data_IF_799093829805
#
_entry.id   IF_799093829805
#
_cell.length_a   1.000
_cell.length_b   1.000
_cell.length_c   1.000
_cell.angle_alpha   90.00
_cell.angle_beta   90.00
_cell.angle_gamma   90.00
#
_symmetry.space_group_name_H-M   'P 1'
#
loop_
_entity.id
_entity.type
_entity.pdbx_description
1 polymer ?
#
# COMPACT_ATOMS: atom_id res chain seq x y z
N UNK A 1 -11.56 19.05 67.09
CA UNK A 1 -10.67 19.57 65.51
C UNK A 1 -10.95 18.04 64.46
N UNK A 2 -11.30 18.77 63.38
CA UNK A 2 -11.53 17.73 62.39
C UNK A 2 -10.44 17.88 61.23
N UNK A 3 -9.42 16.73 61.57
CA UNK A 3 -8.20 16.60 60.72
C UNK A 3 -8.83 16.61 58.90
N UNK A 4 -7.88 17.97 58.51
CA UNK A 4 -8.29 17.71 56.78
C UNK A 4 -7.14 17.20 56.26
N UNK A 5 -8.52 16.17 55.39
CA UNK A 5 -8.01 15.24 54.56
C UNK A 5 -7.58 16.16 53.56
N UNK A 6 -5.71 16.13 53.29
CA UNK A 6 -5.30 17.05 52.08
C UNK A 6 -5.58 15.66 50.83
N UNK A 7 -6.20 15.67 50.17
CA UNK A 7 -6.25 15.41 48.83
C UNK A 7 -4.91 14.92 48.19
N UNK A 8 -4.48 13.93 47.62
CA UNK A 8 -3.07 13.93 47.20
C UNK A 8 -3.38 14.56 45.70
N UNK A 9 -2.69 15.73 45.34
CA UNK A 9 -2.38 16.52 44.27
C UNK A 9 -2.03 15.33 42.90
N UNK A 10 -3.46 14.91 42.31
CA UNK A 10 -2.66 13.72 40.82
C UNK A 10 -2.10 14.37 40.48
N UNK A 11 -0.57 14.04 40.14
CA UNK A 11 0.21 14.34 39.00
C UNK A 11 0.05 14.72 37.89
N UNK A 12 0.76 15.79 37.34
CA UNK A 12 -0.04 16.36 35.77
C UNK A 12 -0.26 15.32 34.71
N UNK A 13 -1.00 15.54 34.52
CA UNK A 13 -1.38 13.87 33.30
C UNK A 13 -0.35 13.81 32.02
N UNK A 14 0.80 13.64 32.19
CA UNK A 14 1.56 13.13 31.05
C UNK A 14 0.69 13.13 30.07
N UNK A 15 0.68 14.22 28.84
CA UNK A 15 0.06 14.70 27.50
C UNK A 15 0.92 13.22 26.88
N UNK A 16 -0.60 12.25 26.96
CA UNK A 16 -0.03 10.85 26.28
C UNK A 16 -0.35 11.46 24.95
N UNK A 17 0.05 11.47 24.02
CA UNK A 17 -0.15 11.53 22.45
C UNK A 17 -1.54 11.23 22.08
N UNK A 18 -2.37 11.90 21.65
CA UNK A 18 -3.52 11.55 21.03
C UNK A 18 -3.93 11.16 19.71
N UNK A 19 -4.76 10.86 19.49
CA UNK A 19 -5.15 10.21 17.96
C UNK A 19 -4.80 11.44 17.21
N UNK A 20 -5.01 12.31 17.46
CA UNK A 20 -4.63 13.47 16.67
C UNK A 20 -3.15 13.46 16.21
N UNK A 21 -1.73 13.80 17.16
CA UNK A 21 -0.62 13.45 17.19
C UNK A 21 -0.22 12.59 15.65
N UNK A 22 -1.04 11.23 16.17
CA UNK A 22 -0.74 10.31 15.30
C UNK A 22 -1.48 10.37 13.92
N UNK A 23 -2.51 11.26 13.61
CA UNK A 23 -2.79 11.42 12.49
C UNK A 23 -1.98 12.43 11.90
N UNK A 24 -1.88 13.30 12.64
CA UNK A 24 -0.65 14.99 12.03
C UNK A 24 0.93 13.78 11.29
N UNK A 25 0.94 13.11 12.12
CA UNK A 25 2.35 12.67 11.19
C UNK A 25 2.07 11.20 9.99
N UNK A 26 1.11 10.72 10.27
CA UNK A 26 0.83 10.27 9.26
C UNK A 26 0.23 10.79 7.79
N UNK A 27 -0.18 12.17 7.67
CA UNK A 27 -0.71 12.80 6.67
C UNK A 27 0.49 13.33 5.85
N UNK A 28 0.97 13.61 6.89
CA UNK A 28 2.80 14.30 6.33
C UNK A 28 3.45 13.41 5.82
N UNK A 29 3.29 12.33 6.52
CA UNK A 29 4.18 10.97 5.64
C UNK A 29 3.21 10.42 4.08
N UNK A 30 2.02 10.62 4.18
CA UNK A 30 1.06 10.40 3.39
C UNK A 30 1.66 11.66 1.87
N UNK A 31 1.59 12.67 2.39
CA UNK A 31 2.23 14.05 0.83
C UNK A 31 3.18 13.37 0.83
N UNK A 32 4.09 12.84 2.10
CA UNK A 32 5.47 12.76 1.20
C UNK A 32 5.62 11.58 0.22
N UNK A 33 5.15 10.64 0.29
CA UNK A 33 4.51 9.27 -0.26
C UNK A 33 3.82 9.36 -1.55
N UNK A 34 2.82 10.10 -1.75
CA UNK A 34 1.81 10.66 -2.80
C UNK A 34 2.49 11.39 -3.59
N UNK A 35 3.60 12.06 -3.42
CA UNK A 35 4.06 13.52 -4.12
C UNK A 35 5.38 11.95 -5.14
N UNK A 36 6.25 11.35 -4.57
CA UNK A 36 6.77 10.67 -4.96
C UNK A 36 6.19 9.42 -5.29
N UNK A 37 5.10 9.15 -5.30
CA UNK A 37 4.65 8.13 -6.30
C UNK A 37 4.57 7.94 -7.71
N UNK A 38 4.37 9.10 -8.96
CA UNK A 38 4.80 9.32 -9.62
C UNK A 38 5.72 9.96 -10.48
N UNK A 39 6.38 10.79 -9.54
CA UNK A 39 8.05 11.14 -9.49
C UNK A 39 9.01 10.11 -9.63
N UNK A 40 9.20 8.99 -8.42
CA UNK A 40 10.21 7.99 -9.05
C UNK A 40 9.59 7.34 -10.29
N UNK A 41 9.05 7.13 -11.00
CA UNK A 41 9.14 5.71 -12.20
C UNK A 41 9.39 6.76 -12.98
N UNK A 42 9.01 8.16 -13.19
CA UNK A 42 9.38 9.53 -14.31
C UNK A 42 11.04 9.42 -14.13
N UNK A 43 10.98 9.79 -12.91
CA UNK A 43 12.83 10.34 -12.86
C UNK A 43 13.57 8.92 -13.31
N UNK A 44 13.51 7.88 -12.50
CA UNK A 44 14.08 6.76 -13.06
C UNK A 44 14.34 6.27 -14.79
N UNK A 45 12.89 6.50 -15.36
CA UNK A 45 13.21 6.16 -16.51
C UNK A 45 13.98 7.43 -17.42
N UNK A 46 13.89 8.72 -17.14
CA UNK A 46 14.62 9.73 -17.45
C UNK A 46 16.20 9.55 -17.62
N UNK A 47 16.82 8.66 -16.20
CA UNK A 47 17.94 8.54 -15.75
C UNK A 47 18.59 7.23 -16.68
N UNK A 48 17.87 6.66 -16.90
CA UNK A 48 18.21 5.53 -17.39
C UNK A 48 17.66 5.09 -18.81
N UNK A 49 16.72 5.81 -19.45
CA UNK A 49 16.55 6.06 -20.63
C UNK A 49 15.84 4.39 -21.28
N UNK A 50 15.88 3.35 -20.36
CA UNK A 50 15.56 1.83 -20.59
C UNK A 50 14.11 1.56 -19.24
N UNK A 51 12.78 0.82 -19.78
CA UNK A 51 12.29 0.42 -18.78
C UNK A 51 12.87 -0.56 -18.41
N UNK A 52 13.37 -1.51 -18.60
CA UNK A 52 13.67 -2.92 -18.35
C UNK A 52 14.81 -2.58 -16.91
N UNK A 53 15.62 -1.56 -17.32
CA UNK A 53 16.71 -1.27 -16.37
C UNK A 53 16.15 -0.81 -15.03
N UNK A 54 15.03 -0.04 -15.45
CA UNK A 54 14.09 0.62 -14.38
C UNK A 54 13.53 -0.16 -13.46
N UNK A 55 12.90 -1.60 -14.09
CA UNK A 55 12.24 -2.73 -13.71
C UNK A 55 13.56 -3.09 -13.06
N UNK A 56 14.29 -3.59 -13.04
CA UNK A 56 15.38 -4.21 -12.79
C UNK A 56 16.13 -3.54 -11.01
N UNK A 57 15.92 -2.06 -11.27
CA UNK A 57 16.45 -1.26 -9.91
C UNK A 57 15.10 -1.73 -8.93
N UNK A 58 14.10 -1.17 -9.44
CA UNK A 58 12.58 -1.92 -8.15
C UNK A 58 12.66 -2.99 -7.51
N UNK A 59 12.76 -4.67 -8.63
CA UNK A 59 13.13 -5.16 -8.15
C UNK A 59 14.20 -5.36 -6.55
N UNK A 60 15.23 -4.75 -7.17
CA UNK A 60 16.23 -4.73 -6.27
C UNK A 60 16.30 -4.17 -4.98
N UNK A 61 15.17 -2.73 -5.34
CA UNK A 61 15.32 -2.12 -4.10
C UNK A 61 13.91 -2.70 -3.46
N UNK A 62 12.64 -3.45 -4.04
CA UNK A 62 12.08 -4.43 -3.30
C UNK A 62 12.37 -5.49 -2.67
N UNK A 63 13.53 -5.77 -3.02
CA UNK A 63 14.52 -6.87 -1.99
C UNK A 63 14.97 -6.36 -1.15
N UNK A 64 15.66 -5.05 -0.94
CA UNK A 64 16.01 -4.71 0.13
C UNK A 64 15.15 -3.80 1.43
N UNK A 65 13.84 -3.18 0.56
CA UNK A 65 13.24 -3.25 1.35
C UNK A 65 12.31 -4.55 1.84
N UNK A 66 12.23 -5.15 2.14
CA UNK A 66 11.99 -6.60 2.28
C UNK A 66 12.87 -7.11 3.56
N UNK A 67 13.89 -7.28 3.36
CA UNK A 67 15.04 -7.39 4.20
C UNK A 67 14.82 -6.00 5.27
N UNK A 68 15.18 -5.00 5.07
CA UNK A 68 14.86 -4.02 5.88
C UNK A 68 13.85 -3.51 6.71
N UNK A 69 12.06 -4.33 6.61
CA UNK A 69 11.24 -4.49 6.78
C UNK A 69 11.58 -5.59 7.89
N UNK A 70 11.77 -6.83 7.65
CA UNK A 70 12.50 -7.76 8.55
C UNK A 70 13.51 -7.56 9.48
N UNK A 71 14.33 -6.71 9.00
CA UNK A 71 15.80 -6.67 10.14
C UNK A 71 14.93 -5.33 10.95
N UNK A 72 14.23 -4.17 11.55
CA UNK A 72 13.89 -3.72 11.71
C UNK A 72 13.01 -3.66 13.16
N UNK A 73 12.17 -5.25 13.52
CA UNK A 73 11.72 -5.30 14.91
C UNK A 73 13.31 -5.98 15.35
N UNK A 74 14.29 -6.18 14.21
CA UNK A 74 15.61 -7.26 15.32
C UNK A 74 16.43 -5.76 15.89
N UNK A 75 16.21 -4.43 15.14
CA UNK A 75 17.18 -3.30 15.59
C UNK A 75 16.54 -2.46 16.61
N UNK A 76 15.04 -2.60 16.95
CA UNK A 76 14.31 -2.23 18.28
C UNK A 76 14.75 -3.01 19.01
N UNK A 77 15.46 -4.31 18.96
CA UNK A 77 15.81 -4.49 20.48
C UNK A 77 17.05 -4.42 20.73
N UNK A 78 17.84 -3.97 20.51
CA UNK A 78 19.63 -3.41 20.89
C UNK A 78 19.10 -1.67 20.83
N UNK A 79 18.34 -1.24 19.35
CA UNK A 79 18.29 0.64 19.79
C UNK A 79 16.69 0.96 20.25
N UNK A 80 16.57 1.99 20.69
CA UNK A 80 15.26 2.89 21.58
C UNK A 80 14.58 2.94 19.95
N UNK A 81 13.08 2.40 20.00
CA UNK A 81 12.24 2.70 18.99
C UNK A 81 12.24 3.75 18.04
N UNK A 82 12.53 5.29 19.01
CA UNK A 82 12.35 6.47 18.67
C UNK A 82 13.88 6.71 17.49
N UNK A 83 14.85 6.19 18.19
CA UNK A 83 16.05 6.51 17.02
C UNK A 83 15.64 5.44 15.75
N UNK A 84 15.33 4.32 15.81
CA UNK A 84 15.08 4.04 14.76
C UNK A 84 13.87 4.44 13.55
N UNK A 85 12.82 4.87 14.42
CA UNK A 85 11.84 5.84 13.51
C UNK A 85 12.75 7.05 12.66
N UNK A 86 13.61 7.96 14.07
CA UNK A 86 14.18 8.56 13.01
C UNK A 86 15.54 8.73 12.09
N UNK A 87 15.95 7.39 12.15
CA UNK A 87 16.92 6.97 11.11
C UNK A 87 15.66 6.94 10.23
N UNK A 88 14.51 6.34 10.27
CA UNK A 88 13.78 6.14 8.90
C UNK A 88 13.54 7.62 8.21
N UNK A 89 12.89 8.36 9.05
CA UNK A 89 13.16 9.72 8.54
C UNK A 89 14.15 9.80 8.07
N UNK A 90 15.47 9.94 8.70
CA UNK A 90 16.75 10.41 7.82
C UNK A 90 16.96 9.99 6.47
N UNK A 91 16.45 8.94 6.54
CA UNK A 91 16.50 8.48 5.13
C UNK A 91 15.62 8.81 3.86
N UNK A 92 15.07 9.80 4.49
CA UNK A 92 13.80 10.20 3.61
C UNK A 92 14.64 11.93 3.21
N UNK A 93 15.48 12.06 4.05
CA UNK A 93 16.27 13.48 4.08
C UNK A 93 17.20 13.20 3.36
N UNK A 94 17.85 11.83 3.32
CA UNK A 94 19.06 11.43 2.52
C UNK A 94 18.65 11.23 1.14
N UNK A 95 17.41 10.71 0.46
CA UNK A 95 16.14 10.25 -0.43
C UNK A 95 16.39 11.91 -1.33
N UNK A 96 16.08 13.03 -0.61
CA UNK A 96 16.06 14.17 -0.60
C UNK A 96 17.24 14.75 -1.31
N UNK A 97 17.88 14.80 -0.43
CA UNK A 97 19.36 14.60 -1.01
C UNK A 97 19.76 14.04 -2.46
N UNK A 98 19.81 12.95 -2.45
CA UNK A 98 20.15 12.23 -3.41
C UNK A 98 19.13 12.27 -5.05
N UNK A 99 17.91 13.00 -4.58
CA UNK A 99 16.91 13.28 -5.80
C UNK A 99 17.36 14.40 -6.39
N UNK A 100 17.92 15.33 -5.06
CA UNK A 100 18.12 16.69 -6.01
C UNK A 100 19.36 16.73 -6.78
N UNK A 101 20.28 15.93 -6.39
CA UNK A 101 21.61 15.74 -7.35
C UNK A 101 21.07 15.13 -8.71
N UNK A 102 19.81 14.60 -8.97
CA UNK A 102 19.63 14.12 -9.71
C UNK A 102 20.12 13.02 -10.84
N UNK A 103 19.56 12.63 -11.90
CA UNK A 103 20.36 11.83 -12.77
C UNK A 103 20.54 10.06 -12.52
N UNK A 104 21.58 9.50 -12.06
CA UNK A 104 21.53 8.33 -11.55
C UNK A 104 21.41 7.92 -9.91
N UNK A 105 21.91 9.21 -9.45
CA UNK A 105 21.67 9.42 -8.01
C UNK A 105 20.40 8.94 -7.49
N UNK A 106 19.05 9.25 -8.74
CA UNK A 106 17.71 8.88 -8.36
C UNK A 106 17.38 7.60 -7.62
N UNK A 107 18.63 6.64 -8.48
CA UNK A 107 18.00 5.31 -7.80
C UNK A 107 18.95 5.02 -6.63
N UNK A 108 19.55 5.68 -5.68
CA UNK A 108 19.78 5.99 -4.45
C UNK A 108 18.78 6.30 -3.97
N UNK A 109 17.93 7.38 -4.60
CA UNK A 109 17.24 8.50 -3.82
C UNK A 109 15.40 7.19 -3.15
N UNK A 110 15.70 6.79 -4.78
CA UNK A 110 14.44 6.07 -4.49
C UNK A 110 14.52 4.28 -3.32
N UNK A 111 15.95 4.07 -3.15
CA UNK A 111 16.14 3.12 -2.35
C UNK A 111 16.21 3.48 -1.25
N UNK A 112 16.92 4.91 -0.69
CA UNK A 112 16.56 5.25 0.69
C UNK A 112 15.17 5.85 1.09
N UNK A 113 14.46 5.89 -0.40
CA UNK A 113 12.58 6.16 0.00
C UNK A 113 11.92 5.41 0.88
N UNK A 114 12.28 4.32 -0.50
CA UNK A 114 10.89 2.01 0.16
C UNK A 114 11.58 2.37 1.63
N UNK A 115 13.46 1.83 1.45
CA UNK A 115 13.87 1.60 3.13
C UNK A 115 13.40 2.88 4.29
N UNK A 116 13.22 3.63 4.15
CA UNK A 116 12.92 4.89 4.98
C UNK A 116 11.26 4.51 5.06
N UNK A 117 10.27 4.31 3.92
CA UNK A 117 9.14 3.94 4.82
C UNK A 117 8.92 2.77 5.32
N UNK A 118 9.44 1.73 4.85
CA UNK A 118 9.20 0.24 5.26
C UNK A 118 9.59 0.54 7.21
N UNK A 119 11.18 1.58 7.52
CA UNK A 119 11.41 1.93 8.63
C UNK A 119 10.72 2.31 9.37
N UNK A 120 10.11 3.58 9.40
CA UNK A 120 8.94 4.76 9.55
C UNK A 120 7.75 3.66 9.64
N UNK A 121 6.82 2.34 8.84
CA UNK A 121 5.50 2.41 9.13
C UNK A 121 5.82 1.12 9.86
N UNK A 122 7.20 -0.01 9.99
CA UNK A 122 7.05 -0.87 11.24
C UNK A 122 7.25 -0.06 12.62
N UNK A 123 7.77 1.18 12.91
CA UNK A 123 7.84 1.61 13.87
C UNK A 123 6.55 2.44 14.21
N UNK A 124 6.05 2.66 13.61
CA UNK A 124 4.87 3.65 13.55
C UNK A 124 3.57 3.07 14.17
N UNK A 125 3.40 1.95 13.46
CA UNK A 125 2.81 0.73 13.94
C UNK A 125 2.87 0.26 15.38
N UNK A 126 3.28 0.35 15.61
CA UNK A 126 4.02 -0.04 17.20
C UNK A 126 3.57 0.85 18.17
N UNK A 127 3.83 2.13 17.60
CA UNK A 127 3.83 2.80 18.85
C UNK A 127 2.38 3.32 18.41
N UNK A 128 1.91 3.09 17.65
CA UNK A 128 -0.21 3.60 17.61
C UNK A 128 -0.56 2.14 18.43
N UNK A 129 0.07 0.47 18.54
CA UNK A 129 -0.71 -0.15 19.14
C UNK A 129 -0.09 -0.15 20.88
N UNK A 130 0.87 0.51 20.68
CA UNK A 130 1.30 0.65 22.28
C UNK A 130 0.69 1.98 23.05
N UNK A 131 0.10 3.07 22.04
CA UNK A 131 -0.14 4.60 22.76
C UNK A 131 -1.98 4.48 22.27
N UNK A 132 -2.56 3.81 21.77
CA UNK A 132 -3.67 4.31 21.00
C UNK A 132 -4.59 3.47 22.05
N UNK A 133 -6.05 2.99 22.55
CA UNK A 133 -6.88 2.08 22.99
C UNK A 133 -7.16 1.85 22.05
N UNK A 134 -7.56 0.30 22.03
CA UNK A 134 -8.57 -0.16 21.37
C UNK A 134 -9.66 -0.09 20.58
N UNK A 135 -10.56 1.03 21.95
CA UNK A 135 -11.53 1.74 21.24
C UNK A 135 -11.56 3.17 20.24
N UNK A 136 -10.37 3.59 20.24
CA UNK A 136 -10.02 4.32 19.86
C UNK A 136 -9.31 4.38 18.43
N UNK A 137 -8.82 2.93 18.27
CA UNK A 137 -8.21 2.73 16.76
C UNK A 137 -8.88 2.44 15.19
N UNK A 138 -10.30 2.46 15.47
CA UNK A 138 -11.38 2.58 14.22
C UNK A 138 -11.35 4.29 14.23
N UNK A 139 -11.16 4.76 15.23
CA UNK A 139 -11.55 6.26 14.69
C UNK A 139 -9.74 7.11 14.08
N UNK A 140 -9.17 5.99 15.19
CA UNK A 140 -7.48 6.63 14.17
C UNK A 140 -7.31 6.18 13.00
N UNK A 141 -7.75 4.90 12.46
CA UNK A 141 -7.69 4.11 11.35
C UNK A 141 -8.60 5.32 10.14
N UNK A 142 -9.80 5.19 10.41
CA UNK A 142 -10.40 6.02 9.19
C UNK A 142 -9.88 7.45 8.98
N UNK A 143 -9.39 8.63 10.22
CA UNK A 143 -8.90 9.41 10.21
C UNK A 143 -7.54 9.62 8.62
N UNK A 144 -6.25 8.39 9.15
CA UNK A 144 -5.38 7.91 8.26
C UNK A 144 -5.66 7.82 6.97
N UNK A 145 -7.08 6.83 7.03
CA UNK A 145 -7.12 6.78 5.42
C UNK A 145 -7.44 7.67 4.96
N UNK A 146 -8.39 8.54 5.18
CA UNK A 146 -9.10 9.94 4.73
C UNK A 146 -7.74 10.52 4.20
N UNK A 147 -6.79 10.83 5.13
CA UNK A 147 -6.07 11.80 4.86
C UNK A 147 -4.81 10.79 4.01
N UNK A 148 -4.51 10.22 4.01
CA UNK A 148 -3.65 9.17 2.96
C UNK A 148 -4.40 8.87 1.56
N UNK A 149 -5.79 9.21 1.17
CA UNK A 149 -6.53 9.20 0.06
C UNK A 149 -6.47 10.55 -0.50
N UNK A 150 -6.41 11.65 0.57
CA UNK A 150 -6.21 12.97 -0.06
C UNK A 150 -4.43 12.90 -0.37
N UNK A 151 -3.72 12.50 -0.09
CA UNK A 151 -2.31 12.50 -0.14
C UNK A 151 -1.90 11.73 -1.84
N UNK A 152 -2.41 10.30 -1.58
CA UNK A 152 -2.21 9.73 -2.63
C UNK A 152 -3.20 9.90 -3.99
N UNK A 153 -4.36 11.54 -3.93
CA UNK A 153 -5.12 11.49 -5.18
C UNK A 153 -4.51 12.37 -5.75
N UNK A 154 -3.88 13.76 -4.61
CA UNK A 154 -3.45 14.74 -5.28
C UNK A 154 -1.79 14.80 -5.33
N UNK A 155 -1.31 13.72 -5.08
CA UNK A 155 0.48 13.62 -5.16
C UNK A 155 1.12 13.71 -5.85
N UNK A 156 0.51 12.21 -7.19
CA UNK A 156 0.65 11.96 -8.33
C UNK A 156 1.03 13.29 -9.04
N UNK A 157 -0.32 13.84 -9.40
CA UNK A 157 -0.68 15.27 -10.19
C UNK A 157 0.70 16.85 -9.58
N UNK A 158 1.03 16.35 -7.97
CA UNK A 158 1.39 17.98 -7.65
C UNK A 158 3.00 17.42 -8.09
N UNK A 159 3.40 15.94 -7.45
CA UNK A 159 4.34 15.90 -8.07
C UNK A 159 5.28 15.94 -9.65
N UNK A 160 4.70 15.92 -10.40
CA UNK A 160 4.74 16.30 -11.79
C UNK A 160 4.53 17.22 -12.15
N UNK A 161 3.78 18.27 -11.33
CA UNK A 161 3.91 19.19 -11.66
C UNK A 161 5.31 20.43 -11.38
N UNK A 162 5.60 20.34 -9.62
CA UNK A 162 6.47 20.29 -9.07
C UNK A 162 7.87 20.10 -9.69
N UNK A 163 8.01 19.03 -11.07
CA UNK A 163 8.98 18.66 -11.54
C UNK A 163 9.19 19.86 -13.05
N UNK A 164 8.12 20.40 -12.84
CA UNK A 164 8.33 21.38 -14.47
C UNK A 164 8.43 23.03 -13.59
N UNK A 165 8.26 22.97 -12.39
CA UNK A 165 8.92 24.25 -12.00
C UNK A 165 10.33 24.12 -11.67
N UNK A 166 10.87 22.83 -11.47
CA UNK A 166 12.22 22.95 -11.12
C UNK A 166 11.98 21.28 -10.62
N UNK A 167 13.38 20.70 -11.33
CA UNK A 167 13.71 19.12 -11.07
C UNK A 167 13.95 18.82 -9.58
N UNK A 168 14.32 19.83 -9.06
CA UNK A 168 14.68 19.45 -7.25
C UNK A 168 13.41 19.66 -6.09
N UNK A 169 12.69 21.12 -6.90
CA UNK A 169 11.16 20.83 -6.00
C UNK A 169 11.00 20.04 -5.23
N UNK A 170 10.04 18.54 -6.31
CA UNK A 170 9.07 17.56 -5.32
C UNK A 170 10.35 16.85 -4.09
N UNK A 171 11.62 17.07 -4.56
CA UNK A 171 12.76 16.84 -3.32
C UNK A 171 12.70 17.79 -2.21
N UNK A 172 12.54 19.01 -2.55
CA UNK A 172 13.01 20.09 -1.75
C UNK A 172 11.18 19.91 -0.51
N UNK A 173 9.98 19.50 -1.11
CA UNK A 173 8.82 19.47 -0.14
C UNK A 173 9.07 18.23 0.27
N UNK A 174 9.70 17.05 -0.09
CA UNK A 174 9.67 15.32 0.75
C UNK A 174 10.95 16.17 1.78
N UNK A 175 11.91 16.69 1.55
CA UNK A 175 13.18 16.85 2.41
C UNK A 175 11.96 18.18 3.64
N UNK A 176 11.49 19.31 3.41
CA UNK A 176 11.31 19.64 4.49
C UNK A 176 9.95 18.88 5.30
N UNK A 177 8.92 18.19 4.18
CA UNK A 177 8.23 17.39 4.72
C UNK A 177 8.59 16.33 6.02
N UNK A 178 9.99 15.44 5.54
CA UNK A 178 10.51 14.96 6.61
C UNK A 178 11.10 15.59 7.96
N UNK A 179 11.40 16.68 8.12
CA UNK A 179 11.80 17.52 8.86
C UNK A 179 10.70 17.91 10.05
N UNK A 180 9.29 18.26 9.13
CA UNK A 180 8.31 18.24 9.68
C UNK A 180 7.84 17.51 10.27
N UNK A 181 7.28 16.02 9.56
CA UNK A 181 7.42 14.62 10.47
C UNK A 181 8.79 14.62 11.63
N UNK A 182 9.94 15.00 11.63
CA UNK A 182 10.72 14.92 13.17
C UNK A 182 10.26 15.55 13.61
N UNK A 183 10.17 17.12 13.66
CA UNK A 183 9.68 17.80 14.37
C UNK A 183 8.11 17.15 15.38
N UNK A 184 7.54 16.83 14.39
CA UNK A 184 6.29 16.73 15.41
C UNK A 184 6.59 15.40 16.17
N UNK A 185 7.14 14.94 15.38
CA UNK A 185 7.20 13.02 16.14
C UNK A 185 7.75 13.56 18.00
N UNK A 186 8.78 14.01 17.45
CA UNK A 186 9.44 14.47 18.72
C UNK A 186 9.04 15.88 19.57
N UNK A 187 8.38 17.10 19.23
CA UNK A 187 7.52 17.91 19.58
C UNK A 187 5.96 17.28 20.23
N UNK A 188 5.39 16.64 19.31
CA UNK A 188 4.42 16.18 20.16
C UNK A 188 4.74 15.01 21.16
N UNK A 189 5.58 14.32 21.29
CA UNK A 189 6.05 13.57 22.35
C UNK A 189 5.48 12.30 22.03
N UNK A 190 5.86 11.37 20.87
CA UNK A 190 5.52 10.17 20.60
C UNK A 190 6.43 9.56 20.70
N UNK A 191 7.96 10.06 20.92
CA UNK A 191 8.77 9.62 21.40
C UNK A 191 8.86 8.60 22.82
N UNK A 192 8.06 9.57 24.00
CA UNK A 192 7.82 9.08 25.41
C UNK A 192 6.98 7.67 25.62
N UNK A 193 6.59 6.57 24.39
CA UNK A 193 5.53 5.97 24.55
C UNK A 193 5.84 4.64 25.65
N UNK A 194 5.77 4.14 26.61
CA UNK A 194 5.43 2.94 27.68
C UNK A 194 6.24 2.32 26.78
N UNK A 195 7.44 1.55 26.86
CA UNK A 195 8.05 0.07 26.21
C UNK A 195 7.36 -0.75 27.27
N UNK A 196 6.36 -1.25 26.18
CA UNK A 196 5.16 -2.06 26.31
C UNK A 196 6.16 -3.55 27.49
N UNK A 197 6.40 -3.85 28.08
CA UNK A 197 7.05 -5.08 28.24
C UNK A 197 6.19 -6.22 27.93
N UNK A 198 4.81 -5.95 27.91
CA UNK A 198 3.64 -6.75 27.28
C UNK A 198 3.84 -7.47 25.70
N UNK A 199 4.91 -7.39 24.67
CA UNK A 199 5.38 -7.72 23.80
C UNK A 199 6.03 -8.92 24.04
N UNK A 200 6.76 -9.49 25.31
CA UNK A 200 7.26 -10.92 25.17
C UNK A 200 6.48 -11.82 25.07
N UNK A 201 5.64 -11.74 23.62
CA UNK A 201 4.95 -12.68 23.56
C UNK A 201 6.31 -14.07 22.67
N UNK A 202 5.81 -15.18 23.48
CA UNK A 202 7.09 -16.11 23.02
C UNK A 202 7.07 -15.79 21.69
N UNK A 203 8.50 -16.19 21.30
CA UNK A 203 9.06 -16.24 19.84
C UNK A 203 8.15 -16.96 19.53
N UNK A 204 6.87 -16.88 18.64
CA UNK A 204 6.28 -17.79 17.61
C UNK A 204 6.89 -17.98 16.64
N UNK A 205 7.39 -19.20 16.68
CA UNK A 205 8.14 -19.54 15.36
C UNK A 205 7.77 -19.80 13.88
N UNK A 206 7.89 -18.29 12.69
CA UNK A 206 7.18 -17.48 11.67
C UNK A 206 7.02 -18.60 11.20
N UNK A 207 8.06 -19.75 10.86
CA UNK A 207 8.24 -20.94 10.43
C UNK A 207 7.38 -21.94 10.54
N UNK A 208 6.81 -22.07 11.40
CA UNK A 208 5.30 -22.57 11.80
C UNK A 208 4.44 -21.94 11.54
N UNK A 209 4.32 -20.90 11.53
CA UNK A 209 3.08 -20.36 11.40
C UNK A 209 3.13 -20.26 9.72
N UNK A 210 4.23 -19.87 8.99
CA UNK A 210 4.07 -19.87 7.43
C UNK A 210 3.77 -21.53 6.82
N UNK A 211 3.87 -22.79 7.61
CA UNK A 211 3.97 -23.72 7.37
C UNK A 211 2.02 -24.19 7.60
N UNK A 212 1.76 -23.50 8.88
CA UNK A 212 0.22 -23.65 8.58
C UNK A 212 -0.48 -23.32 8.11
N UNK A 213 0.18 -21.56 7.12
CA UNK A 213 -0.90 -20.87 6.47
C UNK A 213 -0.60 -21.42 5.12
N UNK A 214 0.16 -22.16 4.69
CA UNK A 214 0.08 -22.98 3.29
C UNK A 214 -0.24 -24.13 3.50
N UNK A 215 -0.91 -24.53 4.41
CA UNK A 215 -1.46 -25.89 4.86
C UNK A 215 -3.12 -25.66 4.84
N UNK A 216 -3.19 -24.50 4.72
CA UNK A 216 -5.08 -23.77 4.37
C UNK A 216 -4.85 -23.22 2.69
N UNK A 217 -5.67 -24.00 1.64
CA UNK A 217 -5.86 -23.42 0.52
C UNK A 217 -6.60 -22.44 0.67
N UNK A 218 -8.01 -22.58 1.42
CA UNK A 218 -8.65 -20.78 0.91
C UNK A 218 -8.05 -19.97 2.20
N UNK A 219 -7.18 -19.64 2.44
CA UNK A 219 -5.98 -18.54 3.36
C UNK A 219 -5.06 -18.73 2.13
N UNK A 220 -4.50 -19.69 1.30
CA UNK A 220 -3.23 -19.39 0.45
C UNK A 220 -4.19 -18.59 -1.01
N UNK A 221 -5.59 -19.13 -0.82
CA UNK A 221 -6.26 -18.56 -2.28
C UNK A 221 -6.55 -16.71 -2.04
N UNK A 222 -7.07 -16.65 -0.89
CA UNK A 222 -7.32 -15.39 -0.43
C UNK A 222 -5.61 -14.68 -0.36
N UNK A 223 -4.75 -15.06 -0.15
CA UNK A 223 -3.21 -14.12 0.06
C UNK A 223 -3.13 -14.24 -1.78
N UNK A 224 -3.30 -15.11 -2.65
CA UNK A 224 -2.87 -15.08 -3.62
C UNK A 224 -3.76 -14.04 -4.26
N UNK A 225 -4.81 -13.95 -4.45
CA UNK A 225 -5.87 -12.83 -4.57
C UNK A 225 -4.94 -11.40 -4.11
N UNK A 226 -4.73 -11.49 -2.89
CA UNK A 226 -3.62 -10.04 -2.76
C UNK A 226 -2.71 -9.33 -3.20
N UNK A 227 -1.78 -10.87 -3.29
CA UNK A 227 -0.63 -10.76 -4.35
C UNK A 227 -1.11 -10.14 -5.71
N UNK A 228 -1.90 -11.07 -6.78
CA UNK A 228 -2.06 -10.59 -7.99
C UNK A 228 -2.96 -9.29 -8.14
N UNK A 229 -4.07 -8.77 -7.19
CA UNK A 229 -3.98 -7.52 -7.23
C UNK A 229 -3.16 -6.16 -7.49
N UNK A 230 -2.22 -6.70 -5.87
CA UNK A 230 -1.21 -5.93 -5.69
C UNK A 230 0.11 -5.78 -7.38
N UNK A 231 0.08 -6.24 -7.30
CA UNK A 231 0.54 -6.59 -9.10
C UNK A 231 -0.01 -5.46 -10.32
N UNK A 232 -1.48 -5.70 -10.26
CA UNK A 232 -2.17 -4.70 -11.29
C UNK A 232 -1.72 -3.68 -10.58
N UNK A 233 -1.58 -3.08 -9.37
CA UNK A 233 -1.41 -1.97 -8.81
C UNK A 233 0.04 -1.64 -9.19
N UNK A 234 0.97 -2.33 -8.56
CA UNK A 234 2.41 -1.96 -9.36
C UNK A 234 2.94 -1.87 -10.24
N UNK A 235 2.28 -2.13 -11.42
CA UNK A 235 1.82 -2.51 -12.90
C UNK A 235 1.37 -0.83 -13.36
N UNK A 236 0.20 -0.49 -12.99
CA UNK A 236 -0.39 0.55 -13.02
C UNK A 236 0.78 1.29 -12.59
N UNK A 237 1.23 1.52 -11.38
CA UNK A 237 1.85 3.14 -10.86
C UNK A 237 3.16 3.08 -11.16
N UNK A 238 3.95 2.26 -11.78
CA UNK A 238 5.23 2.19 -12.11
C UNK A 238 5.05 2.80 -13.60
N UNK A 239 4.39 1.93 -14.38
CA UNK A 239 4.20 1.82 -15.71
C UNK A 239 3.64 2.61 -16.85
N UNK A 240 2.32 3.24 -16.17
CA UNK A 240 1.92 3.89 -16.94
C UNK A 240 2.32 5.01 -17.18
N UNK A 241 2.94 5.71 -16.55
CA UNK A 241 3.73 7.37 -16.13
C UNK A 241 4.94 6.47 -17.46
N UNK A 242 5.66 6.01 -17.03
CA UNK A 242 6.53 5.48 -18.12
C UNK A 242 5.80 5.17 -19.79
N UNK A 243 4.84 4.80 -19.93
CA UNK A 243 4.69 4.55 -21.12
C UNK A 243 3.80 5.69 -21.57
N UNK A 244 3.19 6.38 -20.86
CA UNK A 244 3.14 7.96 -21.20
C UNK A 244 4.16 8.77 -21.71
N UNK A 245 4.95 9.36 -20.68
CA UNK A 245 6.39 9.90 -21.67
C UNK A 245 7.16 9.03 -22.69
N UNK A 246 7.39 7.38 -22.97
CA UNK A 246 7.92 7.19 -24.15
C UNK A 246 6.87 7.06 -25.26
N UNK A 247 5.95 7.01 -24.78
CA UNK A 247 4.77 7.39 -25.82
C UNK A 247 4.32 8.90 -26.34
N UNK A 248 5.22 9.56 -25.66
CA UNK A 248 5.18 11.31 -26.23
C UNK A 248 4.17 11.76 -26.01
N UNK A 249 3.47 11.41 -24.98
CA UNK A 249 2.44 12.36 -24.77
C UNK A 249 2.61 13.17 -23.48
N UNK A 250 3.84 13.31 -22.69
CA UNK A 250 4.53 13.76 -21.61
C UNK A 250 4.01 13.03 -20.46
N UNK A 251 4.85 14.08 -19.30
CA UNK A 251 4.96 13.86 -17.89
C UNK A 251 3.99 13.68 -17.10
N UNK A 252 2.63 15.18 -17.78
CA UNK A 252 1.32 15.28 -16.75
C UNK A 252 0.14 14.06 -16.78
N UNK A 253 0.49 13.55 -18.09
CA UNK A 253 -0.93 12.49 -18.86
C UNK A 253 -0.40 11.02 -17.45
N UNK A 254 1.16 10.79 -16.88
CA UNK A 254 0.93 10.20 -16.16
C UNK A 254 0.38 10.37 -14.85
N UNK A 255 1.03 11.93 -14.61
CA UNK A 255 0.67 12.05 -12.59
C UNK A 255 -1.26 12.06 -12.82
N UNK A 256 -1.66 12.52 -13.91
CA UNK A 256 -3.08 12.60 -13.67
C UNK A 256 -3.79 11.75 -13.90
N UNK A 257 -3.14 10.17 -14.69
CA UNK A 257 -3.53 8.98 -14.88
C UNK A 257 -3.35 8.37 -13.14
N UNK A 258 -2.26 8.50 -12.49
CA UNK A 258 -2.12 7.84 -11.25
C UNK A 258 -3.05 8.96 -9.93
N UNK A 259 -3.68 9.98 -10.37
CA UNK A 259 -4.10 10.87 -9.32
C UNK A 259 -6.11 10.49 -9.79
N UNK A 260 -6.36 10.01 -10.72
CA UNK A 260 -7.65 9.68 -10.75
C UNK A 260 -7.62 7.97 -10.55
N UNK A 261 -6.65 7.24 -10.96
CA UNK A 261 -6.80 6.13 -10.28
C UNK A 261 -6.86 6.26 -8.82
N UNK A 262 -6.34 6.68 -8.14
CA UNK A 262 -6.22 6.93 -6.55
C UNK A 262 -7.42 7.66 -6.06
N UNK A 263 -8.31 8.82 -7.00
CA UNK A 263 -9.66 9.47 -6.74
C UNK A 263 -10.78 8.46 -6.93
N UNK A 264 -10.43 7.22 -7.98
CA UNK A 264 -11.53 5.43 -7.19
C UNK A 264 -11.77 5.57 -6.07
N UNK A 265 -10.60 6.05 -5.25
CA UNK A 265 -10.63 4.83 -3.78
C UNK A 265 -12.10 5.96 -3.23
N UNK A 266 -12.21 7.19 -3.56
CA UNK A 266 -13.76 7.79 -3.63
C UNK A 266 -14.87 6.61 -3.45
N UNK A 267 -15.16 6.12 -4.58
CA UNK A 267 -16.27 5.13 -5.03
C UNK A 267 -16.05 3.96 -4.29
N UNK A 268 -15.51 3.81 -2.93
CA UNK A 268 -15.20 2.73 -2.39
C UNK A 268 -16.98 2.59 -1.55
N UNK A 269 -17.30 3.39 -0.81
CA UNK A 269 -19.04 3.40 -0.35
C UNK A 269 -19.87 2.86 -1.68
N UNK A 270 -19.80 3.34 -2.62
CA UNK A 270 -20.50 2.86 -4.08
C UNK A 270 -20.70 1.31 -4.18
N UNK A 271 -19.02 1.16 -4.89
CA UNK A 271 -18.26 -0.33 -4.54
C UNK A 271 -19.11 -1.23 -3.52
N UNK A 272 -19.05 -1.06 -2.52
CA UNK A 272 -19.18 -1.75 -1.27
C UNK A 272 -20.94 -1.96 -1.12
N UNK A 273 -21.79 -0.73 -1.75
CA UNK A 273 -22.92 -1.05 -1.73
C UNK A 273 -23.59 -2.22 -2.66
N UNK A 274 -22.91 -1.70 -3.91
CA UNK A 274 -22.99 -2.66 -5.10
C UNK A 274 -22.67 -4.43 -4.54
N UNK A 275 -21.55 -4.45 -3.87
CA UNK A 275 -21.11 -5.53 -3.53
C UNK A 275 -22.18 -6.03 -2.62
N UNK A 276 -22.72 -5.59 -1.53
CA UNK A 276 -23.60 -6.12 -0.60
C UNK A 276 -24.83 -6.25 -1.44
N UNK A 277 -25.38 -5.86 -2.52
CA UNK A 277 -27.01 -6.54 -3.55
C UNK A 277 -26.50 -8.09 -3.97
N UNK A 278 -25.28 -8.19 -4.64
CA UNK A 278 -24.73 -9.43 -5.05
C UNK A 278 -23.91 -10.63 -4.09
N UNK A 279 -23.16 -10.63 -4.02
CA UNK A 279 -21.94 -11.37 -3.40
C UNK A 279 -20.29 -10.66 -3.47
N UNK A 280 -19.48 -11.07 -2.48
CA UNK A 280 -18.53 -11.21 -2.03
C UNK A 280 -17.69 -11.90 -3.76
N UNK A 281 -17.74 -12.88 -3.85
CA UNK A 281 -17.05 -14.32 -4.78
C UNK A 281 -17.78 -13.53 -5.82
N UNK A 282 -19.19 -12.50 -6.08
CA UNK A 282 -19.53 -11.95 -7.77
C UNK A 282 -18.58 -10.81 -8.03
N UNK A 283 -18.43 -10.00 -6.87
CA UNK A 283 -17.48 -8.85 -6.85
C UNK A 283 -16.28 -8.99 -7.08
N UNK A 284 -15.67 -9.89 -6.44
CA UNK A 284 -14.26 -10.23 -6.62
C UNK A 284 -14.33 -11.08 -7.99
N UNK A 285 -14.75 -12.10 -8.91
CA UNK A 285 -14.84 -12.02 -9.83
C UNK A 285 -15.16 -10.71 -11.14
N UNK A 286 -15.94 -10.41 -11.34
CA UNK A 286 -16.21 -9.40 -11.46
C UNK A 286 -15.12 -8.34 -11.53
N UNK A 287 -14.03 -8.10 -10.34
CA UNK A 287 -13.01 -7.33 -10.40
C UNK A 287 -11.80 -7.64 -11.39
N UNK A 288 -11.59 -8.96 -10.93
CA UNK A 288 -10.57 -9.79 -11.73
C UNK A 288 -10.69 -9.98 -13.11
N UNK A 289 -11.73 -9.90 -13.96
CA UNK A 289 -12.16 -9.62 -15.10
C UNK A 289 -12.34 -9.21 -15.78
N UNK A 290 -13.01 -7.54 -15.34
CA UNK A 290 -12.76 -6.05 -15.54
C UNK A 290 -11.54 -5.83 -16.06
N UNK A 291 -10.73 -6.12 -14.81
CA UNK A 291 -9.30 -5.41 -14.63
C UNK A 291 -8.64 -6.44 -15.26
N UNK A 292 -8.64 -7.78 -15.58
CA UNK A 292 -7.91 -8.64 -16.57
C UNK A 292 -7.68 -7.96 -18.13
N UNK A 293 -8.97 -8.43 -18.69
CA UNK A 293 -9.69 -7.94 -19.91
C UNK A 293 -9.29 -6.42 -20.41
N UNK A 294 -9.43 -5.36 -19.08
CA UNK A 294 -8.67 -3.37 -19.38
C UNK A 294 -7.14 -3.30 -19.45
N UNK A 295 -6.63 -4.29 -18.77
CA UNK A 295 -5.28 -4.57 -18.75
C UNK A 295 -4.48 -5.29 -20.48
N UNK A 296 -5.58 -5.95 -20.62
CA UNK A 296 -5.41 -6.67 -22.37
C UNK A 296 -5.45 -5.50 -23.24
N UNK A 297 -6.36 -5.50 -23.23
CA UNK A 297 -7.13 -3.71 -24.00
C UNK A 297 -6.07 -2.97 -24.41
N UNK A 298 -5.76 -2.28 -22.96
CA UNK A 298 -4.67 -1.39 -22.82
C UNK A 298 -3.59 -1.93 -23.48
N UNK A 299 -3.03 -3.01 -23.79
CA UNK A 299 -1.94 -3.87 -24.11
C UNK A 299 -1.72 -4.14 -25.69
N UNK A 300 -3.26 -4.28 -26.24
CA UNK A 300 -3.86 -4.14 -27.14
C UNK A 300 -3.77 -2.83 -28.24
N UNK A 301 -4.43 -1.84 -27.68
CA UNK A 301 -4.20 -0.40 -27.80
C UNK A 301 -3.29 0.15 -27.90
N UNK A 302 -2.03 -0.25 -27.36
CA UNK A 302 -0.64 0.43 -27.13
C UNK A 302 -0.48 1.44 -28.43
N UNK A 303 -0.87 1.15 -29.74
CA UNK A 303 -0.12 1.69 -30.82
C UNK A 303 -1.20 3.15 -30.67
N UNK A 304 -2.31 3.39 -29.84
CA UNK A 304 -2.75 4.55 -29.92
C UNK A 304 -2.65 4.59 -28.26
N UNK A 305 -1.77 5.73 -27.73
CA UNK A 305 -1.33 6.24 -26.48
C UNK A 305 -2.28 6.58 -26.17
N UNK A 306 -3.45 7.67 -26.19
CA UNK A 306 -4.34 8.18 -25.27
C UNK A 306 -5.18 7.56 -25.31
N UNK A 307 -5.59 6.37 -25.97
CA UNK A 307 -6.48 5.41 -25.75
C UNK A 307 -5.95 4.12 -24.57
N UNK A 308 -5.21 3.90 -25.15
CA UNK A 308 -4.57 3.14 -23.96
C UNK A 308 -4.81 3.51 -22.30
N UNK A 309 -3.88 4.68 -21.85
CA UNK A 309 -4.19 5.64 -20.87
C UNK A 309 -5.50 5.81 -20.53
N UNK A 310 -6.71 5.94 -20.86
CA UNK A 310 -7.69 5.56 -20.93
C UNK A 310 -8.27 4.57 -21.01
N UNK A 311 -7.76 3.34 -20.99
CA UNK A 311 -8.45 2.27 -20.99
C UNK A 311 -7.43 1.53 -19.58
N UNK A 312 -6.56 1.81 -18.97
CA UNK A 312 -5.47 1.91 -18.01
C UNK A 312 -6.45 2.58 -16.85
N UNK A 313 -6.71 3.49 -17.28
CA UNK A 313 -7.36 4.27 -15.91
C UNK A 313 -8.91 3.39 -15.71
N UNK A 314 -9.47 2.91 -16.36
CA UNK A 314 -10.68 2.28 -16.11
C UNK A 314 -10.14 0.88 -15.70
N UNK A 315 -8.53 0.44 -15.77
CA UNK A 315 -8.60 -0.68 -15.31
C UNK A 315 -8.48 -0.56 -13.75
N UNK A 316 -7.90 0.66 -13.49
CA UNK A 316 -7.33 1.12 -11.74
C UNK A 316 -8.83 1.16 -11.32
N UNK A 317 -10.36 1.54 -12.10
CA UNK A 317 -11.33 1.40 -10.63
C UNK A 317 -11.44 -0.48 -10.47
N UNK A 318 -11.30 -0.94 -11.67
CA UNK A 318 -11.04 -2.39 -11.02
C UNK A 318 -10.53 -2.86 -9.94
N UNK A 319 -9.31 -2.40 -10.11
CA UNK A 319 -8.09 -2.36 -8.87
C UNK A 319 -8.58 -2.22 -7.44
N UNK A 320 -9.65 -0.91 -7.41
CA UNK A 320 -9.98 -0.31 -6.66
C UNK A 320 -10.85 -0.53 -6.10
N UNK A 321 -11.78 -1.93 -6.98
CA UNK A 321 -13.49 -2.78 -6.82
C UNK A 321 -12.09 -3.90 -5.67
N UNK A 322 -11.36 -4.55 -6.37
CA UNK A 322 -10.42 -5.27 -6.06
C UNK A 322 -9.88 -4.50 -4.50
N UNK A 323 -9.59 -3.88 -4.39
CA UNK A 323 -8.84 -2.95 -3.01
C UNK A 323 -10.45 -3.32 -1.73
N UNK A 324 -11.84 -2.99 -2.06
CA UNK A 324 -12.32 -3.26 -1.35
C UNK A 324 -13.17 -4.61 -0.72
N UNK A 325 -12.91 -5.55 -2.16
CA UNK A 325 -13.08 -6.91 -1.91
C UNK A 325 -12.71 -7.85 -1.86
N UNK A 326 -11.25 -7.95 -2.48
CA UNK A 326 -10.27 -8.76 -2.04
C UNK A 326 -9.83 -9.44 -1.04
N UNK A 327 -9.80 -8.72 0.03
CA UNK A 327 -8.86 -9.10 1.35
C UNK A 327 -10.29 -9.99 2.42
N UNK A 328 -11.97 -9.68 1.77
CA UNK A 328 -13.01 -10.70 2.13
C UNK A 328 -12.87 -12.06 2.16
N UNK A 329 -12.18 -12.69 1.10
CA UNK A 329 -12.38 -14.17 1.44
C UNK A 329 -11.35 -14.41 2.68
N UNK A 330 -9.92 -14.18 2.42
CA UNK A 330 -9.07 -14.33 3.36
C UNK A 330 -9.55 -14.18 4.86
N UNK A 331 -10.29 -13.14 5.05
CA UNK A 331 -11.24 -12.86 6.75
C UNK A 331 -12.30 -13.70 6.76
N UNK A 332 -12.62 -13.72 6.18
CA UNK A 332 -13.97 -14.98 5.86
C UNK A 332 -13.43 -16.43 6.55
N UNK A 333 -11.94 -16.96 5.47
CA UNK A 333 -11.68 -18.25 5.72
C UNK A 333 -10.80 -18.33 7.46
N UNK A 334 -10.77 -17.08 7.82
CA UNK A 334 -9.31 -17.45 9.13
C UNK A 334 -10.11 -17.43 10.37
N UNK A 335 -9.37 -18.84 11.01
CA UNK A 335 -10.44 -18.65 12.31
C UNK A 335 -10.36 -17.50 13.17
N UNK A 336 -11.39 -17.00 14.19
CA UNK A 336 -10.74 -16.10 15.57
C UNK A 336 -9.62 -16.29 16.24
N UNK A 337 -9.10 -17.73 16.52
CA UNK A 337 -8.17 -17.63 17.48
C UNK A 337 -7.04 -17.66 16.43
N UNK A 338 -6.93 -17.66 15.38
CA UNK A 338 -5.68 -17.95 14.65
C UNK A 338 -5.35 -16.53 13.75
N UNK A 339 -6.13 -15.65 13.95
CA UNK A 339 -6.40 -14.19 12.78
C UNK A 339 -5.01 -13.38 12.85
N UNK A 340 -4.71 -13.33 14.15
CA UNK A 340 -3.33 -12.73 14.48
C UNK A 340 -2.28 -13.05 13.79
N UNK A 341 -2.24 -14.23 13.82
CA UNK A 341 -0.60 -15.24 13.45
C UNK A 341 -1.48 -15.07 11.78
N UNK A 342 -2.27 -15.83 11.21
CA UNK A 342 -2.42 -15.52 9.52
C UNK A 342 -2.81 -14.04 9.49
N UNK A 343 -2.74 -13.15 9.88
CA UNK A 343 -2.78 -11.84 9.12
C UNK A 343 -1.27 -11.11 8.60
N UNK A 344 -0.05 -11.50 9.97
CA UNK A 344 0.82 -11.42 10.07
C UNK A 344 1.66 -12.12 8.25
N UNK A 345 1.21 -13.35 8.05
CA UNK A 345 1.67 -13.79 7.08
C UNK A 345 0.67 -13.37 5.71
N UNK A 346 -0.37 -13.18 5.86
CA UNK A 346 -1.45 -12.68 5.01
C UNK A 346 -0.68 -10.71 4.70
N UNK A 347 -0.06 -10.37 5.19
CA UNK A 347 0.20 -9.01 4.92
C UNK A 347 1.92 -8.79 4.04
N UNK A 348 2.49 -10.22 4.12
CA UNK A 348 3.65 -10.16 3.08
C UNK A 348 3.51 -10.28 1.68
N UNK A 349 1.77 -9.94 1.04
CA UNK A 349 1.27 -10.11 -0.30
C UNK A 349 2.38 -8.91 -0.91
N UNK A 350 2.21 -7.28 -0.34
CA UNK A 350 2.66 -6.00 -0.29
C UNK A 350 4.38 -6.51 -0.88
N UNK A 351 4.98 -6.74 -0.26
CA UNK A 351 6.61 -7.44 -0.19
C UNK A 351 6.58 -8.04 -1.43
N UNK A 352 5.74 -9.56 -1.13
CA UNK A 352 5.96 -10.11 -2.42
C UNK A 352 5.79 -9.56 -3.87
N UNK A 353 4.57 -8.97 -4.27
CA UNK A 353 4.13 -8.01 -5.11
C UNK A 353 5.28 -7.19 -5.26
N UNK A 354 5.92 -6.30 -4.67
CA UNK A 354 6.62 -5.35 -4.76
C UNK A 354 7.97 -5.65 -5.29
N UNK A 355 8.11 -7.18 -5.33
CA UNK A 355 9.48 -7.54 -5.91
C UNK A 355 8.92 -8.67 -7.05
N UNK A 356 8.34 -9.21 -7.07
CA UNK A 356 7.78 -10.14 -8.30
C UNK A 356 7.32 -9.29 -9.49
N UNK A 357 6.57 -8.56 -8.94
CA UNK A 357 6.29 -7.53 -10.26
C UNK A 357 6.85 -6.78 -11.31
N UNK A 358 8.34 -6.07 -10.64
CA UNK A 358 9.45 -5.73 -11.10
C UNK A 358 10.18 -6.33 -11.61
N UNK A 359 10.20 -7.60 -11.03
CA UNK A 359 11.39 -8.76 -11.36
C UNK A 359 10.67 -9.28 -13.00
N UNK A 360 9.14 -9.92 -12.90
CA UNK A 360 8.66 -10.32 -14.28
C UNK A 360 8.64 -9.00 -15.43
N UNK A 361 8.37 -7.89 -14.98
CA UNK A 361 8.16 -6.68 -15.63
C UNK A 361 9.59 -6.80 -16.99
N UNK A 362 10.75 -6.95 -15.98
CA UNK A 362 11.91 -6.73 -16.22
C UNK A 362 12.31 -8.03 -17.61
N UNK A 363 11.91 -9.45 -16.98
CA UNK A 363 11.73 -10.99 -17.72
C UNK A 363 11.57 -10.26 -19.28
N UNK A 364 10.16 -9.69 -18.77
CA UNK A 364 8.75 -9.39 -20.34
C UNK A 364 9.87 -8.57 -20.92
N UNK A 365 10.27 -7.45 -20.54
CA UNK A 365 10.77 -5.98 -21.22
C UNK A 365 12.32 -6.83 -21.75
N UNK A 366 12.68 -7.76 -21.67
CA UNK A 366 13.69 -8.29 -22.64
C UNK A 366 13.30 -9.33 -23.87
N UNK A 367 12.00 -9.24 -23.95
CA UNK A 367 11.23 -9.59 -24.92
C UNK A 367 10.67 -9.11 -25.85
N UNK A 368 10.05 -7.53 -25.05
CA UNK A 368 8.40 -7.23 -25.49
C UNK A 368 8.62 -6.40 -25.13
N UNK A 369 7.68 -4.90 -26.11
CA UNK A 369 7.91 -3.69 -25.65
C UNK A 369 6.98 -3.26 -24.45
N UNK A 370 6.93 -2.09 -23.68
CA UNK A 370 6.21 -1.94 -22.33
C UNK A 370 4.57 -2.45 -22.40
N UNK A 371 3.91 -2.53 -23.63
CA UNK A 371 2.89 -3.11 -23.73
C UNK A 371 2.73 -4.21 -23.28
N UNK A 372 3.62 -5.69 -23.29
CA UNK A 372 4.20 -6.68 -22.69
C UNK A 372 3.22 -6.85 -21.48
N UNK A 373 4.23 -5.77 -20.53
CA UNK A 373 4.06 -5.62 -19.18
C UNK A 373 2.80 -5.40 -18.88
N UNK A 374 1.84 -4.31 -19.52
CA UNK A 374 0.61 -4.96 -19.63
C UNK A 374 -0.39 -6.02 -19.73
N UNK A 375 0.19 -6.82 -20.93
CA UNK A 375 -0.39 -8.11 -20.96
C UNK A 375 -0.02 -8.64 -19.84
N UNK A 376 1.02 -8.76 -19.46
CA UNK A 376 1.25 -9.95 -18.11
C UNK A 376 0.52 -9.40 -17.18
N UNK A 377 -0.41 -8.40 -16.53
CA UNK A 377 -0.63 -8.00 -15.61
C UNK A 377 -1.92 -8.21 -15.52
N UNK A 378 -2.42 -8.58 -17.04
CA UNK A 378 -4.00 -8.39 -17.93
C UNK A 378 -4.10 -10.53 -17.51
N UNK A 379 -3.31 -10.94 -17.90
CA UNK A 379 -2.93 -12.74 -17.70
C UNK A 379 -2.87 -13.21 -16.08
N UNK A 380 -2.11 -12.49 -15.29
CA UNK A 380 -2.08 -12.07 -14.15
C UNK A 380 -3.78 -12.44 -13.06
N UNK A 381 -4.58 -11.25 -13.44
CA UNK A 381 -5.33 -10.91 -13.47
C UNK A 381 -6.69 -12.05 -13.72
N UNK A 382 -6.78 -12.26 -15.12
CA UNK A 382 -7.38 -13.23 -15.81
C UNK A 382 -7.15 -14.63 -14.80
N UNK A 383 -6.06 -14.99 -14.39
CA UNK A 383 -5.67 -16.20 -13.83
C UNK A 383 -6.27 -16.16 -12.12
N UNK A 384 -6.28 -15.11 -11.68
CA UNK A 384 -7.03 -14.79 -10.48
C UNK A 384 -8.78 -14.93 -10.58
N UNK A 385 -9.10 -14.36 -11.71
CA UNK A 385 -10.45 -14.86 -12.29
C UNK A 385 -10.91 -16.35 -12.08
N UNK A 386 -10.00 -17.22 -12.74
CA UNK A 386 -10.34 -18.79 -12.64
C UNK A 386 -10.25 -19.43 -11.30
N UNK A 387 -8.88 -18.78 -10.46
CA UNK A 387 -9.44 -19.28 -9.60
C UNK A 387 -10.46 -18.82 -8.35
N UNK A 388 -10.64 -18.09 -8.33
CA UNK A 388 -12.11 -16.90 -7.74
C UNK A 388 -13.47 -17.90 -8.07
N UNK A 389 -13.39 -18.63 -9.52
CA UNK A 389 -14.37 -19.38 -9.49
C UNK A 389 -14.67 -20.57 -8.98
N UNK A 390 -13.47 -21.11 -8.26
CA UNK A 390 -13.72 -21.89 -7.30
C UNK A 390 -13.91 -21.68 -5.93
N UNK A 391 -14.32 -20.40 -5.55
CA UNK A 391 -15.03 -19.76 -4.29
C UNK A 391 -15.89 -20.25 -3.90
N UNK A 392 -16.73 -20.30 -3.03
CA UNK A 392 -18.01 -20.95 -2.68
C UNK A 392 -18.78 -20.08 -3.09
N UNK A 393 -20.15 -20.53 -3.56
CA UNK A 393 -21.32 -19.47 -4.37
C UNK A 393 -21.42 -18.62 -3.34
N UNK A 394 -21.89 -19.16 -2.39
CA UNK A 394 -22.82 -18.23 -1.21
C UNK A 394 -21.92 -17.76 -0.50
N UNK A 395 -20.53 -17.55 -0.72
CA UNK A 395 -19.34 -16.38 0.16
C UNK A 395 -19.99 -14.93 -0.24
N UNK A 396 -20.50 -14.81 0.98
CA UNK A 396 -21.13 -13.17 1.19
C UNK A 396 -22.62 -12.85 0.73
N UNK A 397 -23.35 -13.79 0.52
CA UNK A 397 -24.61 -13.76 0.43
C UNK A 397 -25.34 -13.14 1.33
N UNK A 398 -26.21 -12.11 1.23
CA UNK A 398 -26.73 -11.34 2.42
C UNK A 398 -27.76 -12.51 2.45
N UNK A 399 -28.08 -12.88 3.89
CA UNK A 399 -28.54 -13.24 4.87
C UNK A 399 -30.02 -14.13 4.28
N UNK A 400 -31.06 -12.80 4.16
CA UNK A 400 -32.07 -12.33 3.40
C UNK A 400 -32.33 -13.37 1.96
N UNK A 401 -31.47 -13.52 0.92
CA UNK A 401 -31.41 -14.34 0.12
C UNK A 401 -30.68 -15.80 0.25
N UNK A 402 -30.23 -16.30 1.26
CA UNK A 402 -29.96 -16.88 1.84
C UNK A 402 -31.31 -17.81 2.46
N UNK A 403 -31.97 -17.28 3.35
CA UNK A 403 -33.75 -17.76 3.39
C UNK A 403 -34.73 -17.66 2.21
N UNK A 404 -34.41 -17.09 1.26
CA UNK A 404 -35.44 -17.12 -0.01
C UNK A 404 -34.62 -18.13 -1.11
N UNK A 405 -33.19 -18.26 -0.83
CA UNK A 405 -33.07 -19.62 -1.58
C UNK A 405 -33.68 -21.15 -0.96
N UNK A 406 -33.26 -20.54 0.41
CA UNK A 406 -33.65 -22.17 1.28
C UNK A 406 -35.01 -22.23 1.30
N UNK A 407 -35.63 -21.39 1.23
CA UNK A 407 -37.25 -20.86 1.08
C UNK A 407 -37.70 -22.25 -0.57
N UNK A 408 -36.98 -21.87 -1.57
CA UNK A 408 -37.50 -22.16 -2.58
C UNK A 408 -36.85 -23.84 -3.08
N UNK A 409 -36.10 -24.01 -2.16
CA UNK A 409 -35.21 -25.16 -2.03
C UNK A 409 -35.93 -26.21 -1.37
N UNK A 410 -37.02 -25.80 -0.55
CA UNK A 410 -37.90 -27.19 0.44
C UNK A 410 -39.04 -26.95 0.21
N UNK A 411 -39.60 -26.52 -0.86
CA UNK A 411 -40.75 -26.15 -1.06
C UNK A 411 -41.21 -26.81 -2.38
N UNK A 412 -40.10 -27.91 -2.61
CA UNK A 412 -40.72 -29.78 -3.71
C UNK A 412 -40.62 -30.50 -2.77
#
# INVERSE_FOLDING_TARGET
MPAYLVSPSLPPRSRHPGVRSFVAVSALEAVVRGIMLSVYPLLMYRAWGDAAVVSKWYFLVGVVSLLTGLCVPMLTRHVPRRWVYSIGVMLYLLSAGFGWAGGTWTTLALLCHVTGTATIFVCFNAYVLDNIDKTDYGRLESRRLMFSALGWTIGPVLGVWLLRVGPAMPFAIVGSGAVLMLAAFWGLGLSGGRVSQQGQHRSANPIGFLRRFLAQPRLVAGWLFAVLRSCGWSVYTVYVGIFAVQSGLGDQVGGIAASLANAGLFLAPLMLRWMHRHSVRHAVRFGFLAGGCTFLLGALFSPFPMVTVVILVLASYALVLLDVVAGLPFLMAVKPSQRTEMSAVYSSFRDVSGIVTPGLAWLVLQFSPLAGVFAMAGVALLTAWVIAGKLHPELGVPGAQRLRAARRAGGH
#
